data_IF_720814252431
#
_entry.id   IF_720814252431
#
_cell.length_a   1.000
_cell.length_b   1.000
_cell.length_c   1.000
_cell.angle_alpha   90.00
_cell.angle_beta   90.00
_cell.angle_gamma   90.00
#
_symmetry.space_group_name_H-M   'P 1'
#
loop_
_entity.id
_entity.type
_entity.pdbx_description
1 polymer ?
#
# COMPACT_ATOMS: atom_id res chain seq x y z
N UNK A 1 6.89 -11.79 -2.40
CA UNK A 1 5.70 -11.15 -2.15
C UNK A 1 4.37 -11.48 -1.19
N UNK A 2 2.84 -11.09 -0.96
CA UNK A 2 2.70 -11.58 0.15
C UNK A 2 1.12 -12.06 -0.32
N UNK A 3 0.29 -12.73 0.13
CA UNK A 3 -0.79 -13.47 0.16
C UNK A 3 -2.24 -12.75 1.15
N UNK A 4 -3.02 -12.67 0.86
CA UNK A 4 -4.30 -11.82 1.52
C UNK A 4 -5.17 -13.12 1.88
N UNK A 5 -5.54 -13.44 2.69
CA UNK A 5 -7.17 -14.33 2.51
C UNK A 5 -7.47 -13.70 3.52
N UNK A 6 -8.69 -12.77 2.90
CA UNK A 6 -10.07 -12.31 3.46
C UNK A 6 -11.20 -13.27 3.51
N UNK A 7 -12.04 -13.56 4.93
CA UNK A 7 -12.86 -13.82 5.42
C UNK A 7 -14.17 -13.31 5.68
N UNK A 8 -15.56 -13.09 5.00
CA UNK A 8 -16.54 -12.37 4.70
C UNK A 8 -17.82 -13.25 5.50
N UNK A 9 -18.65 -12.75 6.37
CA UNK A 9 -19.76 -13.32 6.92
C UNK A 9 -20.97 -12.57 7.26
N UNK A 10 -22.39 -12.78 6.43
CA UNK A 10 -23.22 -12.02 6.56
C UNK A 10 -24.48 -12.97 6.92
N UNK A 11 -25.62 -11.81 8.05
CA UNK A 11 -27.02 -12.20 8.75
C UNK A 11 -27.78 -11.05 7.93
N UNK A 12 -28.91 -11.07 8.10
CA UNK A 12 -29.77 -12.30 8.82
C UNK A 12 -31.16 -12.75 8.24
N UNK A 13 -31.28 -12.77 7.14
CA UNK A 13 -32.49 -12.77 6.69
C UNK A 13 -32.36 -13.66 5.55
N UNK A 14 -31.15 -14.73 5.17
CA UNK A 14 -30.85 -15.61 4.36
C UNK A 14 -29.46 -16.18 3.74
N UNK A 15 -29.01 -17.09 5.25
CA UNK A 15 -28.32 -18.35 4.87
C UNK A 15 -26.84 -18.06 4.99
N UNK A 16 -26.23 -18.39 5.80
CA UNK A 16 -24.63 -18.59 6.28
C UNK A 16 -24.05 -18.86 5.07
N UNK A 17 -23.13 -17.67 4.75
CA UNK A 17 -22.32 -18.29 3.56
C UNK A 17 -20.63 -17.82 4.64
N UNK A 18 -20.09 -18.07 4.80
CA UNK A 18 -18.47 -18.16 5.22
C UNK A 18 -18.01 -18.00 3.59
N UNK A 19 -17.16 -17.04 2.90
CA UNK A 19 -16.91 -16.23 1.91
C UNK A 19 -15.13 -16.28 2.49
N UNK A 20 -14.47 -17.20 1.43
CA UNK A 20 -12.49 -16.60 1.34
C UNK A 20 -12.39 -15.92 0.06
N UNK A 21 -11.72 -14.94 0.14
CA UNK A 21 -10.97 -14.41 -1.11
C UNK A 21 -9.85 -13.96 -0.96
N UNK A 22 -8.98 -15.15 -1.79
CA UNK A 22 -7.54 -15.25 -1.47
C UNK A 22 -7.09 -14.28 -2.58
N UNK A 23 -5.87 -13.18 -2.40
CA UNK A 23 -5.75 -12.36 -2.97
C UNK A 23 -3.73 -12.31 -3.10
N UNK A 24 -3.10 -12.33 -3.83
CA UNK A 24 -1.89 -12.53 -4.15
C UNK A 24 -1.08 -11.10 -4.48
N UNK A 25 -0.45 -10.06 -3.61
CA UNK A 25 -0.03 -9.11 -3.80
C UNK A 25 1.24 -9.44 -4.36
N UNK A 26 2.05 -8.70 -5.83
CA UNK A 26 3.01 -9.27 -6.33
C UNK A 26 3.63 -7.66 -6.31
N UNK A 27 5.26 -7.30 -6.59
CA UNK A 27 5.68 -6.19 -7.08
C UNK A 27 5.69 -6.02 -8.41
N UNK A 28 5.23 -4.89 -8.66
CA UNK A 28 5.59 -4.31 -10.32
C UNK A 28 6.69 -4.72 -11.27
N UNK A 29 6.29 -5.56 -12.20
CA UNK A 29 7.17 -5.84 -13.23
C UNK A 29 8.06 -4.46 -14.00
N UNK A 30 7.68 -2.89 -13.86
CA UNK A 30 7.69 -1.97 -14.13
C UNK A 30 8.81 -1.24 -13.05
N UNK A 31 9.21 -1.95 -12.01
CA UNK A 31 9.76 -1.40 -11.02
C UNK A 31 10.94 -1.98 -10.51
N UNK A 32 11.96 -2.06 -11.15
CA UNK A 32 13.33 -2.95 -10.94
C UNK A 32 14.03 -2.04 -9.55
N UNK A 33 15.19 -3.02 -9.55
CA UNK A 33 16.06 -2.92 -7.93
C UNK A 33 17.32 -1.31 -8.23
N UNK A 34 17.31 -1.18 -9.85
CA UNK A 34 18.34 -0.36 -10.28
C UNK A 34 18.67 0.75 -9.22
N UNK A 35 17.93 1.42 -7.89
CA UNK A 35 17.94 2.33 -7.21
C UNK A 35 18.80 2.08 -6.34
N UNK A 36 18.77 0.68 -5.95
CA UNK A 36 18.75 0.24 -4.70
C UNK A 36 20.07 -1.05 -4.91
N UNK A 37 20.02 -1.69 -6.14
CA UNK A 37 21.16 -2.96 -5.69
C UNK A 37 22.41 -2.67 -5.40
N UNK A 38 22.76 -1.66 -5.12
CA UNK A 38 24.35 -1.33 -4.76
C UNK A 38 24.38 -0.48 -3.01
N UNK A 39 23.22 -0.10 -2.84
CA UNK A 39 23.56 0.81 -1.65
C UNK A 39 22.80 -0.22 -0.51
N UNK A 40 23.85 -0.17 0.54
CA UNK A 40 23.09 -0.63 1.85
C UNK A 40 21.96 0.25 2.53
N UNK A 41 20.90 -1.07 3.05
CA UNK A 41 19.59 -0.42 3.47
C UNK A 41 19.58 -0.66 4.82
N UNK A 42 19.60 0.32 5.32
CA UNK A 42 19.49 0.48 7.23
C UNK A 42 17.64 0.66 7.36
N UNK A 43 16.42 0.00 7.98
CA UNK A 43 15.55 0.23 8.40
C UNK A 43 15.33 0.74 10.00
N UNK A 44 14.51 1.89 10.34
CA UNK A 44 14.74 1.99 11.48
C UNK A 44 13.62 1.57 11.92
N UNK A 45 13.27 0.92 13.25
CA UNK A 45 12.09 0.32 13.65
C UNK A 45 11.75 0.79 14.87
N UNK A 46 10.38 1.04 16.03
CA UNK A 46 10.25 1.51 17.29
C UNK A 46 9.20 0.28 17.13
N UNK A 47 8.43 0.69 18.90
CA UNK A 47 7.12 -0.04 19.67
C UNK A 47 6.25 0.55 18.61
N UNK A 48 5.96 1.44 17.97
CA UNK A 48 4.99 1.87 17.11
C UNK A 48 4.79 1.75 15.95
N UNK A 49 5.88 0.96 15.06
CA UNK A 49 6.05 0.66 13.81
C UNK A 49 4.94 -0.85 13.86
N UNK A 50 3.96 -0.87 13.25
CA UNK A 50 2.59 -1.60 13.02
C UNK A 50 2.69 -2.07 11.88
N UNK A 51 1.76 -3.05 11.30
CA UNK A 51 0.64 -3.74 10.25
C UNK A 51 1.81 -3.69 8.81
N UNK A 52 1.63 -2.53 8.00
CA UNK A 52 2.04 -2.48 6.84
C UNK A 52 3.56 -2.13 6.82
N UNK A 53 4.08 -1.46 7.68
CA UNK A 53 5.44 -0.84 7.82
C UNK A 53 5.61 -1.90 8.02
N UNK A 54 5.45 -2.80 9.50
CA UNK A 54 6.33 -4.18 9.79
C UNK A 54 6.62 -5.04 8.44
N UNK A 55 5.10 -5.54 7.59
CA UNK A 55 5.50 -5.75 6.42
C UNK A 55 6.30 -5.75 5.04
N UNK A 56 6.48 -4.58 5.35
CA UNK A 56 7.51 -3.77 4.15
C UNK A 56 8.88 -3.84 4.29
N UNK A 57 8.83 -4.09 6.06
CA UNK A 57 10.41 -4.39 6.69
C UNK A 57 11.08 -5.45 6.34
N UNK A 58 9.65 -6.53 7.02
CA UNK A 58 10.22 -8.02 6.22
C UNK A 58 10.16 -8.60 5.26
N UNK A 59 9.64 -7.87 4.36
CA UNK A 59 9.66 -8.57 2.93
C UNK A 59 10.92 -7.13 2.36
N UNK A 60 11.75 -6.45 2.71
CA UNK A 60 12.95 -5.88 1.78
C UNK A 60 14.30 -6.52 2.67
N UNK A 61 14.33 -6.88 4.22
CA UNK A 61 14.98 -8.25 5.02
C UNK A 61 15.38 -9.32 3.58
N UNK A 62 13.82 -9.88 3.85
CA UNK A 62 13.65 -11.28 3.18
C UNK A 62 14.45 -10.96 1.54
N UNK A 63 14.07 -9.99 0.80
CA UNK A 63 15.07 -10.18 -0.61
C UNK A 63 16.14 -9.07 -0.43
N UNK A 64 16.73 -8.04 0.34
CA UNK A 64 17.77 -7.83 0.62
C UNK A 64 18.46 -8.43 1.75
N UNK A 65 19.00 -9.34 1.97
CA UNK A 65 19.38 -10.09 3.00
C UNK A 65 20.24 -9.31 4.18
N UNK A 66 21.46 -8.41 3.26
CA UNK A 66 22.15 -7.29 3.85
C UNK A 66 21.47 -5.75 4.17
N UNK A 67 20.03 -6.04 3.99
CA UNK A 67 19.36 -4.60 4.56
C UNK A 67 19.90 -5.21 6.02
N UNK A 68 19.66 -3.84 7.17
CA UNK A 68 20.00 -4.07 8.99
C UNK A 68 18.72 -3.37 9.15
N UNK A 69 18.04 -3.87 9.77
CA UNK A 69 16.86 -3.46 10.86
C UNK A 69 17.66 -3.20 12.13
N UNK A 70 17.52 -2.14 12.80
CA UNK A 70 18.14 -1.37 13.78
C UNK A 70 16.98 -0.27 14.62
N UNK A 71 16.62 -0.72 15.77
CA UNK A 71 15.85 0.16 17.10
C UNK A 71 14.98 -1.06 17.81
N UNK A 72 14.15 -0.84 17.98
CA UNK A 72 13.00 -1.62 19.09
C UNK A 72 12.17 -2.64 17.86
N UNK A 73 11.77 -3.74 19.31
CA UNK A 73 11.00 -4.93 18.39
C UNK A 73 9.38 -3.88 18.59
N UNK A 74 9.17 -4.24 16.83
CA UNK A 74 7.65 -4.00 16.56
C UNK A 74 6.40 -4.49 17.09
N UNK A 75 5.41 -3.71 17.17
CA UNK A 75 4.31 -4.14 17.88
C UNK A 75 3.37 -5.40 17.38
N UNK A 76 3.33 -6.19 16.26
CA UNK A 76 2.88 -7.28 15.55
C UNK A 76 1.83 -6.94 15.13
N UNK A 77 1.05 -6.33 14.19
CA UNK A 77 -0.39 -6.23 13.23
C UNK A 77 0.03 -7.04 12.42
N UNK A 78 0.13 -8.45 12.13
CA UNK A 78 0.02 -8.79 11.19
C UNK A 78 -0.83 -9.57 10.71
N UNK A 79 -2.09 -9.25 11.32
CA UNK A 79 -3.83 -9.56 10.53
C UNK A 79 -4.75 -8.31 10.76
N UNK A 80 -5.40 -8.39 9.79
CA UNK A 80 -6.45 -7.00 9.80
C UNK A 80 -7.72 -7.57 10.65
N UNK A 81 -8.17 -6.55 11.47
CA UNK A 81 -9.38 -6.82 12.06
C UNK A 81 -10.57 -5.81 11.73
N UNK A 82 -11.98 -5.97 12.22
CA UNK A 82 -12.48 -4.68 12.45
C UNK A 82 -13.38 -4.82 13.59
N UNK A 83 -13.66 -3.43 13.70
CA UNK A 83 -14.42 -3.56 14.88
C UNK A 83 -16.23 -3.55 14.73
N UNK A 84 -16.73 -4.80 15.43
CA UNK A 84 -18.28 -4.31 15.36
C UNK A 84 -18.82 -3.95 16.57
N UNK A 85 -20.04 -3.05 16.72
CA UNK A 85 -20.54 -2.91 17.50
C UNK A 85 -21.92 -3.74 17.65
N UNK A 86 -21.99 -4.47 18.46
CA UNK A 86 -23.45 -5.53 18.65
C UNK A 86 -24.09 -5.47 19.47
N UNK A 87 -24.26 -4.20 20.29
CA UNK A 87 -25.44 -3.17 21.22
C UNK A 87 -24.76 -2.04 21.94
N UNK A 88 -25.31 -1.40 22.26
CA UNK A 88 -25.16 0.02 23.08
C UNK A 88 -23.66 0.17 24.16
N UNK A 89 -22.92 -1.37 24.63
CA UNK A 89 -22.30 -1.18 25.06
C UNK A 89 -21.44 -2.49 24.70
N UNK A 90 -21.04 -3.21 24.31
CA UNK A 90 -20.48 -3.99 23.77
C UNK A 90 -19.81 -3.59 22.46
N UNK A 91 -18.86 -4.01 21.74
CA UNK A 91 -17.79 -4.20 20.71
C UNK A 91 -16.94 -5.61 20.65
N UNK A 92 -17.09 -5.98 19.49
CA UNK A 92 -16.41 -7.28 19.86
C UNK A 92 -15.18 -6.76 18.26
N UNK A 93 -13.68 -7.34 18.56
CA UNK A 93 -12.53 -7.61 17.68
C UNK A 93 -12.88 -8.38 16.84
N UNK A 94 -13.44 -8.47 15.92
CA UNK A 94 -13.49 -9.82 14.67
C UNK A 94 -12.24 -9.81 13.62
N UNK A 95 -11.47 -10.85 13.15
CA UNK A 95 -10.32 -10.66 12.42
C UNK A 95 -10.83 -11.22 11.58
N UNK A 96 -10.66 -10.62 10.35
CA UNK A 96 -11.44 -11.50 8.83
C UNK A 96 -10.08 -10.76 7.51
N UNK A 97 -8.93 -10.82 7.92
CA UNK A 97 -8.10 -10.66 6.69
C UNK A 97 -6.60 -11.61 7.96
N UNK A 98 -6.46 -12.51 6.90
CA UNK A 98 -4.99 -13.16 7.28
C UNK A 98 -3.86 -13.12 6.13
N UNK A 99 -2.49 -12.15 6.40
CA UNK A 99 -1.65 -11.76 5.35
C UNK A 99 -0.34 -13.60 6.00
N UNK A 100 0.07 -14.16 4.92
CA UNK A 100 1.19 -14.86 5.02
C UNK A 100 1.93 -14.70 3.64
N UNK A 101 3.01 -15.44 4.11
CA UNK A 101 3.98 -15.71 3.33
C UNK A 101 4.54 -17.43 2.34
N UNK A 102 3.72 -17.30 1.25
CA UNK A 102 3.89 -18.62 0.64
C UNK A 102 5.15 -19.15 0.58
N UNK A 103 6.04 -18.41 0.52
CA UNK A 103 7.63 -18.72 0.27
C UNK A 103 7.81 -18.93 1.93
N UNK A 104 7.76 -18.78 3.10
CA UNK A 104 8.58 -18.38 4.12
C UNK A 104 7.03 -19.09 5.12
N UNK A 105 7.44 -20.53 5.53
CA UNK A 105 6.41 -21.63 6.34
C UNK A 105 6.62 -21.01 7.70
N UNK A 106 7.72 -20.56 8.08
CA UNK A 106 7.57 -19.59 9.34
C UNK A 106 7.20 -18.12 9.84
N UNK A 107 6.80 -17.34 8.47
CA UNK A 107 6.57 -15.96 8.76
C UNK A 107 4.97 -15.87 9.69
N UNK A 108 5.35 -15.13 11.02
CA UNK A 108 4.30 -14.58 11.54
C UNK A 108 4.80 -13.33 12.33
N UNK A 109 3.73 -12.32 11.93
CA UNK A 109 4.06 -11.17 12.50
C UNK A 109 2.88 -10.67 13.37
N UNK A 110 2.06 -11.61 13.56
CA UNK A 110 0.97 -11.45 14.34
C UNK A 110 1.03 -11.38 16.14
N UNK A 111 1.04 -10.55 17.09
CA UNK A 111 1.39 -10.09 18.06
C UNK A 111 3.21 -10.67 18.43
N UNK A 112 3.99 -10.71 17.32
CA UNK A 112 5.32 -11.01 17.34
C UNK A 112 6.16 -9.88 17.35
N UNK A 113 5.26 -9.47 16.15
CA UNK A 113 6.22 -8.46 15.37
C UNK A 113 7.79 -8.66 14.56
N UNK A 114 9.10 -8.00 14.70
CA UNK A 114 9.55 -7.94 14.13
C UNK A 114 11.01 -7.49 15.02
N UNK A 115 11.58 -8.34 15.71
CA UNK A 115 13.40 -8.86 16.30
C UNK A 115 14.17 -7.92 15.40
N UNK A 116 14.79 -6.19 15.45
CA UNK A 116 15.28 -5.75 14.83
C UNK A 116 17.48 -6.38 14.96
N UNK A 117 17.70 -6.38 14.03
CA UNK A 117 19.37 -6.75 14.23
C UNK A 117 19.94 -6.43 14.76
N UNK A 118 19.91 -4.80 15.55
CA UNK A 118 20.50 -4.14 16.35
C UNK A 118 19.43 -3.77 17.38
N UNK A 119 19.04 -4.22 18.26
CA UNK A 119 18.46 -3.66 19.46
C UNK A 119 18.95 -2.47 19.72
N UNK A 120 17.91 -1.31 19.90
CA UNK A 120 17.75 -0.37 20.08
C UNK A 120 16.97 0.79 20.92
N UNK A 121 16.95 1.29 21.62
CA UNK A 121 15.90 2.42 21.43
C UNK A 121 15.63 3.32 20.41
N UNK A 122 14.55 3.73 20.21
CA UNK A 122 14.09 4.15 18.83
C UNK A 122 14.80 5.66 18.67
N UNK A 123 14.95 6.49 19.48
CA UNK A 123 15.75 7.63 19.74
C UNK A 123 17.18 7.67 18.81
N UNK A 124 17.99 6.31 19.13
CA UNK A 124 19.40 6.08 18.99
C UNK A 124 19.02 5.60 17.54
N UNK A 125 18.24 5.01 17.45
CA UNK A 125 18.30 3.84 16.00
C UNK A 125 19.23 4.67 14.71
N UNK A 126 18.20 6.14 14.60
CA UNK A 126 19.27 6.88 13.51
C UNK A 126 20.44 7.18 13.47
N UNK A 127 20.82 7.26 14.97
CA UNK A 127 22.65 7.83 14.90
C UNK A 127 23.27 6.64 14.71
N UNK A 128 22.40 5.24 15.21
CA UNK A 128 23.67 3.88 14.80
C UNK A 128 23.67 3.84 13.43
N UNK A 129 22.43 3.57 12.82
CA UNK A 129 22.12 3.66 11.08
C UNK A 129 23.37 4.81 10.47
N UNK A 130 23.01 6.24 11.15
CA UNK A 130 24.40 6.96 9.95
C UNK A 130 25.58 6.53 10.22
N UNK A 131 25.67 6.09 11.70
CA UNK A 131 27.31 5.83 11.80
C UNK A 131 27.95 4.61 11.26
N UNK A 132 27.03 3.58 11.03
CA UNK A 132 27.37 2.02 10.37
C UNK A 132 27.44 2.91 8.54
N UNK A 133 26.38 3.50 7.93
CA UNK A 133 26.26 4.42 6.58
C UNK A 133 27.95 4.56 6.46
N UNK A 134 28.03 5.96 7.50
CA UNK A 134 29.48 6.94 7.25
C UNK A 134 30.95 5.58 7.21
N UNK A 135 30.28 4.93 8.33
CA UNK A 135 31.95 3.61 8.34
C UNK A 135 31.81 2.59 6.60
N UNK A 136 31.15 2.50 6.07
CA UNK A 136 30.62 1.57 4.88
C UNK A 136 30.74 2.48 3.64
N UNK A 137 31.15 3.98 3.96
CA UNK A 137 31.06 4.80 3.24
C UNK A 137 32.04 5.54 2.19
N UNK A 138 32.95 5.24 1.38
CA UNK A 138 34.13 5.81 0.69
C UNK A 138 33.65 7.33 0.91
N UNK A 139 34.56 8.10 1.67
CA UNK A 139 34.36 9.72 1.39
C UNK A 139 33.99 10.27 -0.31
N UNK A 140 32.56 10.32 -0.56
CA UNK A 140 32.90 10.92 -2.29
C UNK A 140 32.05 11.96 -2.53
N UNK A 141 32.30 12.70 -3.13
CA UNK A 141 31.49 14.06 -3.24
C UNK A 141 30.16 14.66 -3.63
N UNK A 142 29.17 13.33 -3.03
CA UNK A 142 27.80 12.75 -3.78
C UNK A 142 26.85 14.42 -2.71
N UNK A 143 26.16 14.21 -3.60
CA UNK A 143 24.98 15.35 -3.42
C UNK A 143 24.07 14.75 -2.72
N UNK A 144 23.54 14.78 -1.38
CA UNK A 144 22.62 13.83 -0.47
C UNK A 144 21.61 14.60 -1.71
N UNK A 145 20.43 13.12 -2.14
CA UNK A 145 19.27 13.79 -2.55
C UNK A 145 18.10 13.34 -1.15
N UNK A 146 17.75 14.38 -0.64
CA UNK A 146 16.83 14.18 0.37
C UNK A 146 14.85 13.97 -0.55
N UNK A 147 14.65 12.70 -0.33
CA UNK A 147 13.33 12.46 -0.87
C UNK A 147 12.63 12.59 0.25
N UNK A 148 11.50 13.96 0.17
CA UNK A 148 10.99 13.67 0.88
C UNK A 148 9.52 13.57 0.69
N UNK A 149 8.37 12.82 1.20
CA UNK A 149 6.86 12.99 0.99
C UNK A 149 6.50 14.43 0.58
N UNK A 150 6.66 14.51 -0.76
CA UNK A 150 5.95 16.24 -1.30
C UNK A 150 4.56 15.81 -0.31
N UNK A 151 3.91 16.12 0.37
CA UNK A 151 2.28 16.71 0.37
C UNK A 151 1.35 16.80 -0.60
N UNK A 152 1.66 17.95 -2.02
CA UNK A 152 1.44 18.43 -3.28
C UNK A 152 1.98 17.99 -4.65
N UNK A 153 1.41 17.43 -4.83
CA UNK A 153 2.20 17.06 -6.69
C UNK A 153 2.93 18.52 -6.69
N UNK A 154 4.17 18.68 -7.06
CA UNK A 154 4.43 19.37 -8.26
C UNK A 154 4.48 20.19 -9.25
N UNK A 155 4.03 21.26 -10.41
CA UNK A 155 3.62 20.97 -11.68
C UNK A 155 4.22 20.38 -12.59
N UNK A 156 6.17 20.32 -12.37
CA UNK A 156 6.42 18.80 -13.29
C UNK A 156 5.64 17.09 -12.89
N UNK A 157 5.76 17.25 -11.76
CA UNK A 157 5.11 15.86 -11.28
C UNK A 157 3.72 15.38 -11.68
N UNK A 158 2.74 16.60 -11.86
CA UNK A 158 1.49 16.60 -12.33
C UNK A 158 1.55 16.61 -13.86
N UNK A 159 2.38 17.16 -14.55
CA UNK A 159 2.37 16.97 -16.24
C UNK A 159 2.92 15.81 -16.42
N UNK A 160 3.61 15.02 -15.66
CA UNK A 160 4.00 13.45 -15.93
C UNK A 160 2.83 12.85 -16.12
N UNK A 161 1.65 13.03 -15.19
CA UNK A 161 0.83 12.22 -14.77
C UNK A 161 -0.75 12.37 -15.68
N UNK A 162 -0.65 13.77 -16.19
CA UNK A 162 -1.69 14.09 -17.00
C UNK A 162 -1.43 13.24 -18.91
N UNK A 163 -0.13 13.29 -18.97
CA UNK A 163 0.29 12.33 -20.47
C UNK A 163 -0.52 10.89 -20.54
N UNK A 164 -1.34 10.30 -19.31
CA UNK A 164 -1.55 9.19 -19.07
C UNK A 164 -3.29 9.36 -19.65
N UNK A 165 -3.81 10.55 -19.21
CA UNK A 165 -5.24 11.18 -18.81
C UNK A 165 -6.04 10.28 -20.04
N UNK A 166 -5.69 10.40 -20.90
CA UNK A 166 -6.37 10.29 -22.28
C UNK A 166 -6.41 8.88 -22.38
N UNK A 167 -5.85 7.56 -21.96
CA UNK A 167 -6.20 6.51 -21.43
C UNK A 167 -7.27 5.97 -20.53
N UNK A 168 -7.61 6.72 -19.54
CA UNK A 168 -8.51 6.68 -18.73
C UNK A 168 -10.09 7.57 -18.99
N UNK A 169 -10.18 8.11 -20.11
CA UNK A 169 -11.10 8.47 -20.29
C UNK A 169 -12.41 7.83 -21.08
N UNK A 170 -13.46 7.90 -20.47
CA UNK A 170 -14.61 7.14 -21.10
C UNK A 170 -15.45 6.22 -20.04
N UNK A 171 -16.29 5.19 -20.51
CA UNK A 171 -17.38 4.66 -19.75
C UNK A 171 -16.94 2.96 -19.40
N UNK A 172 -17.43 2.95 -17.53
CA UNK A 172 -17.03 1.54 -16.81
C UNK A 172 -18.21 1.44 -16.19
N UNK A 173 -19.48 1.39 -16.95
CA UNK A 173 -20.55 1.38 -16.43
C UNK A 173 -21.19 2.34 -15.49
N UNK A 174 -21.13 2.45 -14.32
CA UNK A 174 -21.51 3.29 -13.13
C UNK A 174 -20.68 4.45 -13.24
N UNK A 175 -19.54 4.47 -13.55
CA UNK A 175 -18.74 5.25 -13.76
C UNK A 175 -18.11 5.91 -14.78
N UNK A 176 -18.23 6.83 -14.91
CA UNK A 176 -17.62 8.13 -16.63
C UNK A 176 -16.58 9.04 -15.63
N UNK A 177 -15.46 8.82 -16.39
CA UNK A 177 -14.22 9.30 -16.27
C UNK A 177 -13.81 10.59 -17.65
N UNK A 178 -13.88 11.62 -17.04
CA UNK A 178 -13.98 12.51 -17.51
C UNK A 178 -12.73 13.74 -17.44
N UNK A 179 -12.17 14.45 -18.19
CA UNK A 179 -11.34 15.17 -18.06
C UNK A 179 -11.78 17.09 -18.47
N UNK A 180 -11.79 17.77 -16.90
CA UNK A 180 -11.83 19.10 -17.39
C UNK A 180 -10.81 20.15 -17.12
N UNK A 181 -10.26 20.87 -18.19
CA UNK A 181 -9.19 21.54 -17.73
C UNK A 181 -8.04 20.11 -17.36
N UNK A 182 -6.84 20.74 -16.69
CA UNK A 182 -5.65 19.99 -16.27
C UNK A 182 -6.33 18.78 -15.66
N UNK A 183 -7.62 18.78 -15.13
CA UNK A 183 -8.21 17.60 -13.54
C UNK A 183 -8.85 16.38 -14.66
N UNK A 184 -8.91 15.67 -14.07
CA UNK A 184 -9.58 14.20 -14.27
C UNK A 184 -10.31 14.42 -13.18
N UNK A 185 -12.07 13.83 -13.94
CA UNK A 185 -12.68 13.55 -13.01
C UNK A 185 -13.98 12.12 -13.28
N UNK A 186 -14.19 11.37 -11.81
CA UNK A 186 -14.80 10.45 -11.75
C UNK A 186 -16.38 10.83 -11.41
N UNK A 187 -17.11 10.52 -12.54
CA UNK A 187 -18.69 10.54 -12.33
C UNK A 187 -19.29 9.19 -11.92
N UNK A 188 -19.26 8.76 -10.77
CA UNK A 188 -20.14 7.81 -10.29
C UNK A 188 -21.77 7.93 -9.98
N UNK A 189 -22.19 7.00 -10.69
CA UNK A 189 -23.55 6.70 -10.91
C UNK A 189 -24.34 7.87 -10.85
N UNK A 190 -23.91 8.60 -11.98
CA UNK A 190 -24.31 9.95 -12.10
C UNK A 190 -24.50 11.00 -12.07
N UNK A 191 -24.79 10.80 -10.20
CA UNK A 191 -24.44 11.70 -9.49
C UNK A 191 -23.13 12.47 -9.05
N UNK A 192 -22.70 11.79 -8.55
CA UNK A 192 -21.52 12.01 -7.53
C UNK A 192 -20.04 12.15 -8.35
N UNK A 193 -19.72 13.34 -8.28
CA UNK A 193 -18.31 14.00 -9.29
C UNK A 193 -17.40 14.00 -8.22
N UNK A 194 -16.74 13.11 -8.58
CA UNK A 194 -14.98 13.35 -7.59
C UNK A 194 -13.55 13.69 -8.11
N UNK A 195 -13.29 14.85 -7.70
CA UNK A 195 -12.30 14.52 -8.06
C UNK A 195 -10.93 13.70 -7.95
N UNK A 196 -10.02 13.25 -9.38
CA UNK A 196 -9.38 12.47 -8.92
C UNK A 196 -7.54 12.97 -8.98
N UNK A 197 -7.37 12.72 -7.82
CA UNK A 197 -5.80 12.93 -7.03
C UNK A 197 -4.71 11.76 -7.61
N UNK A 198 -4.09 12.14 -8.68
CA UNK A 198 -2.79 11.04 -9.02
C UNK A 198 -2.08 10.87 -7.82
N UNK A 199 -1.52 9.79 -7.62
CA UNK A 199 -0.44 9.53 -6.38
C UNK A 199 0.10 8.07 -7.22
N UNK A 200 0.04 7.87 -8.26
CA UNK A 200 0.89 6.84 -9.28
C UNK A 200 0.43 6.97 -10.33
N UNK A 201 0.93 6.31 -11.70
CA UNK A 201 0.49 6.23 -13.02
C UNK A 201 -0.85 5.03 -12.59
N UNK A 202 -1.46 4.91 -13.25
CA UNK A 202 -3.27 4.13 -13.26
C UNK A 202 -3.46 4.50 -11.46
N UNK A 203 -3.45 5.37 -10.32
CA UNK A 203 -3.72 5.03 -9.42
C UNK A 203 -4.00 6.89 -8.57
N UNK A 204 -5.08 6.95 -8.39
CA UNK A 204 -5.85 7.78 -8.05
C UNK A 204 -6.64 8.01 -6.51
N UNK A 205 -6.04 9.10 -5.70
CA UNK A 205 -7.51 9.26 -4.57
C UNK A 205 -8.50 10.47 -4.66
N UNK A 206 -9.19 10.49 -4.02
CA UNK A 206 -10.44 11.90 -3.75
C UNK A 206 -11.44 12.17 -2.66
N UNK A 207 -12.14 13.04 -2.71
CA UNK A 207 -12.84 13.36 -1.35
C UNK A 207 -13.51 12.39 -0.84
N UNK A 208 -14.25 12.05 -1.69
CA UNK A 208 -15.30 10.82 -1.35
C UNK A 208 -14.50 9.00 -1.40
N UNK A 209 -13.62 8.83 -1.98
CA UNK A 209 -13.09 7.68 -2.04
C UNK A 209 -11.49 7.25 -1.59
N UNK A 210 -11.36 6.33 -1.58
CA UNK A 210 -10.30 5.75 -1.04
C UNK A 210 -9.13 5.79 -1.91
N UNK A 211 -9.24 5.18 -2.88
CA UNK A 211 -8.58 5.28 -4.12
C UNK A 211 -9.40 4.97 -5.22
N UNK A 212 -9.10 5.01 -6.45
CA UNK A 212 -9.29 4.80 -7.55
C UNK A 212 -8.10 3.71 -8.65
N UNK A 213 -8.05 2.83 -8.78
CA UNK A 213 -7.27 2.06 -10.09
C UNK A 213 -7.54 1.71 -11.37
N UNK A 214 -7.06 2.05 -12.42
CA UNK A 214 -6.78 1.67 -13.76
C UNK A 214 -6.46 0.44 -13.87
N UNK A 215 -6.68 -0.46 -14.73
CA UNK A 215 -6.52 -2.20 -14.58
C UNK A 215 -6.20 -2.17 -16.03
N UNK A 216 -5.14 -2.28 -16.33
CA UNK A 216 -4.73 -2.58 -17.97
C UNK A 216 -4.33 -3.99 -17.90
N UNK A 217 -4.80 -4.32 -19.48
CA UNK A 217 -3.97 -5.80 -19.81
C UNK A 217 -2.43 -5.96 -20.29
N UNK A 218 -2.75 -7.37 -20.43
CA UNK A 218 -0.78 -7.49 -21.29
C UNK A 218 -0.71 -6.24 -22.54
N UNK A 219 -1.58 -6.31 -23.52
CA UNK A 219 -1.08 -4.62 -24.72
C UNK A 219 -1.30 -3.79 -23.54
N UNK A 220 -1.37 -3.15 -22.48
CA UNK A 220 -0.95 -1.93 -22.05
C UNK A 220 -2.20 -0.68 -22.01
N UNK A 221 -3.53 -1.47 -22.44
CA UNK A 221 -5.00 -0.68 -22.66
C UNK A 221 -5.64 -1.08 -21.54
N UNK A 222 -6.42 0.32 -20.58
CA UNK A 222 -6.97 0.23 -19.50
C UNK A 222 -7.91 -0.63 -20.34
N UNK A 223 -8.32 -1.28 -19.06
CA UNK A 223 -9.75 -2.50 -19.48
C UNK A 223 -10.91 -2.29 -18.29
N UNK A 224 -10.24 -2.07 -17.15
CA UNK A 224 -11.53 -1.80 -16.19
C UNK A 224 -10.96 -1.05 -15.05
N UNK A 225 -11.63 -0.54 -14.23
CA UNK A 225 -11.52 0.58 -12.97
C UNK A 225 -11.98 0.11 -12.42
N UNK A 226 -11.36 -0.02 -11.07
CA UNK A 226 -10.98 -0.22 -10.06
C UNK A 226 -11.28 0.40 -9.03
N UNK A 227 -12.41 0.86 -7.99
CA UNK A 227 -12.71 1.99 -6.91
C UNK A 227 -13.36 1.15 -5.28
N UNK A 228 -12.19 1.83 -4.25
CA UNK A 228 -12.81 1.13 -3.19
C UNK A 228 -12.85 3.26 -2.12
N UNK A 229 -14.00 2.82 -2.03
CA UNK A 229 -14.83 3.55 -1.05
C UNK A 229 -14.58 3.80 0.50
N UNK A 230 -14.79 4.71 0.99
CA UNK A 230 -14.20 5.08 2.07
C UNK A 230 -14.90 3.84 3.40
N UNK A 231 -16.13 3.27 2.88
CA UNK A 231 -17.16 2.37 3.80
C UNK A 231 -16.96 1.30 3.52
N UNK A 232 -15.06 1.17 3.05
CA UNK A 232 -14.11 -0.17 2.81
C UNK A 232 -14.95 -1.25 1.61
N UNK A 233 -15.81 -1.15 1.24
CA UNK A 233 -16.21 -1.85 -0.08
C UNK A 233 -15.54 -1.67 -1.31
N UNK A 234 -15.18 -2.54 -2.41
CA UNK A 234 -14.57 -1.85 -3.39
C UNK A 234 -15.57 -2.44 -4.27
N UNK A 235 -15.19 -2.07 -5.71
CA UNK A 235 -15.96 -2.39 -6.81
C UNK A 235 -15.54 -2.67 -7.72
N UNK A 236 -15.47 -3.06 -9.09
CA UNK A 236 -14.91 -3.25 -10.30
C UNK A 236 -15.21 -3.20 -11.53
N UNK A 237 -15.44 -2.56 -12.07
CA UNK A 237 -16.55 -2.10 -13.77
C UNK A 237 -15.09 -2.32 -14.63
N UNK A 238 -15.86 -3.39 -15.70
CA UNK A 238 -14.56 -2.93 -17.45
C UNK A 238 -15.36 -1.57 -17.81
N UNK A 239 -14.12 -1.63 -18.61
CA UNK A 239 -14.66 -0.88 -19.73
C UNK A 239 -15.44 -1.06 -20.84
N UNK A 240 -16.73 -0.43 -21.34
CA UNK A 240 -17.30 -0.82 -22.18
C UNK A 240 -17.00 -0.03 -23.23
#
# INVERSE_FOLDING_TARGET
>A
FITTEWHFRYDSSGIERELSDVNKMLTSDRIDNSLTNSKTIYILTSQRTFSAAELSTYKIKQFNPAATIIGEKTKGGGNGHSVGTTDKYFSAIIPYLKAYDESNFNYNLEAKGITPDIVTLADSALTIAYRLALKETVLTDTKVRYFKKQNALTVTGLSYFQKFYPDYLGDFRKIQITKEGDNLFMLYDTYNKVLLLPKAVDYFTGNSIQYVKFLRDNNGSVTAIQVKHTNEFIEEFRRQ
#
